data_IF_739256006376
#
_entry.id   IF_739256006376
#
_cell.length_a   1.000
_cell.length_b   1.000
_cell.length_c   1.000
_cell.angle_alpha   90.00
_cell.angle_beta   90.00
_cell.angle_gamma   90.00
#
_symmetry.space_group_name_H-M   'P 1'
#
loop_
_entity.id
_entity.type
_entity.pdbx_description
1 polymer ?
#
# COMPACT_ATOMS: atom_id res chain seq x y z
N UNK A 1 5.19 -9.90 -15.13
CA UNK A 1 5.21 -9.94 -13.08
C UNK A 1 6.50 -9.03 -13.08
N UNK A 2 7.65 -8.58 -13.76
CA UNK A 2 8.41 -7.54 -13.57
C UNK A 2 8.00 -6.19 -13.46
N UNK A 3 6.96 -5.80 -13.83
CA UNK A 3 6.60 -3.91 -13.29
C UNK A 3 6.17 -3.95 -11.87
N UNK A 4 5.25 -5.05 -11.32
CA UNK A 4 4.74 -5.21 -9.95
C UNK A 4 5.62 -4.78 -9.00
N UNK A 5 7.00 -5.42 -8.99
CA UNK A 5 7.63 -5.24 -8.08
C UNK A 5 8.67 -3.85 -7.93
N UNK A 6 8.94 -2.94 -8.77
CA UNK A 6 9.44 -1.65 -9.11
C UNK A 6 7.82 -0.83 -8.58
N UNK A 7 6.97 -0.94 -9.06
CA UNK A 7 5.85 -0.14 -8.36
C UNK A 7 5.39 -0.47 -7.42
N UNK A 8 5.33 -1.57 -6.41
CA UNK A 8 4.98 -1.34 -5.39
C UNK A 8 6.09 -1.03 -4.29
N UNK A 9 7.18 -0.77 -4.33
CA UNK A 9 8.36 -0.31 -4.10
C UNK A 9 8.64 1.19 -4.08
N UNK A 10 7.84 1.54 -5.36
CA UNK A 10 7.84 3.56 -5.75
C UNK A 10 7.96 4.16 -4.53
N UNK A 11 6.85 4.27 -4.20
CA UNK A 11 6.03 5.49 -3.32
C UNK A 11 7.21 4.96 -1.55
N UNK A 12 6.91 4.25 -1.76
CA UNK A 12 7.85 3.57 0.15
C UNK A 12 9.19 3.76 0.39
N UNK A 13 10.25 3.76 -1.34
CA UNK A 13 11.09 3.91 -1.09
C UNK A 13 11.89 4.93 -2.16
N UNK A 14 11.70 4.48 -3.56
CA UNK A 14 12.56 5.09 -4.81
C UNK A 14 12.42 6.71 -4.81
N UNK A 15 11.13 7.04 -4.52
CA UNK A 15 10.34 8.20 -5.16
C UNK A 15 11.09 9.31 -3.56
N UNK A 16 11.42 8.82 -3.03
CA UNK A 16 12.51 9.74 -1.59
C UNK A 16 13.70 9.33 -1.89
N UNK A 17 14.08 7.81 -1.80
CA UNK A 17 15.39 7.63 -1.10
C UNK A 17 16.32 7.77 -2.53
N UNK A 18 15.96 7.39 -3.93
CA UNK A 18 16.69 7.57 -5.21
C UNK A 18 15.74 9.05 -5.76
N UNK A 19 15.67 10.15 -5.22
CA UNK A 19 14.83 11.28 -5.59
C UNK A 19 14.32 10.99 -7.31
N UNK A 20 13.59 9.89 -6.76
CA UNK A 20 12.54 9.39 -8.48
C UNK A 20 11.02 10.32 -8.03
N UNK A 21 11.00 12.00 -8.20
CA UNK A 21 10.20 12.27 -6.99
C UNK A 21 9.76 13.49 -8.37
N UNK A 22 9.05 12.87 -9.23
CA UNK A 22 8.30 14.09 -10.15
C UNK A 22 6.78 14.22 -9.71
N UNK A 23 6.63 13.07 -9.41
CA UNK A 23 5.24 12.24 -8.89
C UNK A 23 5.10 10.71 -8.15
N UNK A 24 4.40 10.83 -7.51
CA UNK A 24 4.40 9.57 -6.89
C UNK A 24 3.39 8.40 -7.70
N UNK A 25 3.61 7.01 -7.70
CA UNK A 25 2.61 6.04 -8.61
C UNK A 25 1.38 6.59 -8.23
N UNK A 26 0.85 6.40 -6.89
CA UNK A 26 -0.53 7.25 -6.47
C UNK A 26 -0.91 8.33 -6.98
N UNK A 27 -0.06 9.29 -7.34
CA UNK A 27 -0.89 10.07 -8.35
C UNK A 27 -1.06 10.18 -9.57
N UNK A 28 -0.85 8.72 -10.36
CA UNK A 28 -1.08 8.24 -11.85
C UNK A 28 -2.05 7.44 -11.55
N UNK A 29 -3.50 7.69 -11.56
CA UNK A 29 -5.07 6.97 -11.62
C UNK A 29 -4.63 5.69 -12.22
N UNK A 30 -4.66 5.27 -13.59
CA UNK A 30 -4.09 4.09 -14.48
C UNK A 30 -2.65 3.22 -13.54
N UNK A 31 -1.81 3.58 -13.20
CA UNK A 31 -0.79 3.00 -12.92
C UNK A 31 -1.41 2.24 -11.34
N UNK A 32 -1.76 3.64 -10.22
CA UNK A 32 -2.46 3.33 -9.39
C UNK A 32 -3.35 2.22 -9.30
N UNK A 33 -4.17 2.37 -10.29
CA UNK A 33 -5.58 1.40 -10.35
C UNK A 33 -4.78 0.03 -11.08
N UNK A 34 -4.14 -0.03 -11.60
CA UNK A 34 -2.84 -1.26 -11.39
C UNK A 34 -2.36 -2.01 -10.55
N UNK A 35 -1.64 -1.21 -9.97
CA UNK A 35 -1.48 -1.86 -9.05
C UNK A 35 -2.59 -2.44 -7.67
N UNK A 36 -3.16 -1.81 -7.17
CA UNK A 36 -4.21 -1.97 -6.78
C UNK A 36 -5.42 -3.00 -6.90
N UNK A 37 -5.12 -3.52 -8.26
CA UNK A 37 -5.78 -4.53 -8.70
C UNK A 37 -5.19 -5.44 -8.47
N UNK A 38 -3.50 -5.69 -8.47
CA UNK A 38 -2.46 -6.76 -8.19
C UNK A 38 -2.33 -6.99 -6.64
N UNK A 39 -2.54 -6.02 -5.77
CA UNK A 39 -2.39 -6.43 -3.99
C UNK A 39 -3.63 -6.47 -3.75
N UNK A 40 -4.64 -6.85 -4.46
CA UNK A 40 -6.28 -6.94 -3.79
C UNK A 40 -5.79 -8.73 -3.86
N UNK A 41 -5.29 -9.46 -4.95
CA UNK A 41 -4.79 -10.85 -4.80
C UNK A 41 -4.00 -11.14 -3.95
N UNK A 42 -4.75 -12.01 -3.32
CA UNK A 42 -3.75 -12.77 -1.80
C UNK A 42 -2.03 -12.90 -1.73
N UNK A 43 -2.19 -13.43 -3.34
CA UNK A 43 -0.55 -13.64 -3.39
C UNK A 43 0.12 -12.41 -3.74
N UNK A 44 -0.29 -11.40 -3.59
CA UNK A 44 0.43 -10.37 -4.36
C UNK A 44 0.74 -9.69 -2.69
N UNK A 45 -1.19 -9.27 -2.21
CA UNK A 45 -0.57 -8.72 -0.95
C UNK A 45 0.30 -9.96 -0.06
N UNK A 46 0.10 -10.91 0.44
CA UNK A 46 0.47 -11.57 1.36
C UNK A 46 2.30 -11.44 0.87
N UNK A 47 2.99 -10.51 -0.31
CA UNK A 47 4.32 -11.37 -0.36
C UNK A 47 4.83 -9.72 -0.24
N UNK A 48 3.96 -8.95 -0.03
CA UNK A 48 4.29 -7.46 0.06
C UNK A 48 4.45 -7.11 1.38
N UNK A 49 5.87 -6.78 2.16
CA UNK A 49 5.85 -6.25 3.42
C UNK A 49 6.34 -4.74 3.53
N UNK A 50 5.66 -3.79 3.38
CA UNK A 50 6.16 -2.15 3.40
C UNK A 50 6.91 -1.97 4.15
N UNK A 51 7.18 -2.40 5.41
CA UNK A 51 7.77 -2.42 6.58
C UNK A 51 9.85 -2.30 6.13
N UNK A 52 9.89 -3.91 5.66
CA UNK A 52 10.49 -4.54 5.85
C UNK A 52 11.03 -4.22 4.43
N UNK A 53 10.79 -3.92 3.42
CA UNK A 53 11.28 -3.03 1.83
C UNK A 53 11.48 -1.40 2.47
N UNK A 54 10.88 -0.85 3.27
CA UNK A 54 11.72 0.69 3.91
C UNK A 54 12.70 0.30 4.32
N UNK A 55 12.54 -0.33 5.59
CA UNK A 55 14.01 -0.80 6.10
C UNK A 55 15.03 -1.37 5.47
N UNK A 56 15.19 -2.26 4.71
CA UNK A 56 16.28 -2.70 3.52
C UNK A 56 16.71 -1.37 2.40
N UNK A 57 15.65 -0.19 2.29
CA UNK A 57 16.21 0.41 1.11
C UNK A 57 16.56 1.37 1.78
N UNK A 58 16.32 1.94 3.21
CA UNK A 58 16.73 3.03 3.94
C UNK A 58 17.88 2.64 4.97
N UNK A 59 18.04 1.39 5.02
CA UNK A 59 19.43 0.91 5.35
C UNK A 59 20.78 1.13 4.62
N UNK A 60 20.88 1.83 3.33
CA UNK A 60 21.78 1.55 2.88
C UNK A 60 22.22 3.02 3.15
N UNK A 61 23.88 2.72 3.84
CA UNK A 61 24.46 4.12 4.32
C UNK A 61 25.09 5.01 3.27
N UNK A 62 25.16 4.68 2.08
CA UNK A 62 25.53 5.27 1.12
C UNK A 62 24.77 6.12 0.06
N UNK A 63 23.59 5.81 0.43
CA UNK A 63 21.88 6.73 0.32
C UNK A 63 21.81 7.57 1.36
N UNK A 64 21.69 7.16 2.63
CA UNK A 64 20.69 7.54 3.82
C UNK A 64 22.23 7.56 4.53
N UNK A 65 23.14 8.33 5.16
CA UNK A 65 24.08 8.30 5.79
C UNK A 65 23.23 7.71 7.63
N UNK A 66 22.27 8.38 7.76
CA UNK A 66 21.81 8.40 8.93
C UNK A 66 21.02 7.84 9.60
N UNK A 67 20.52 6.65 8.66
CA UNK A 67 19.58 5.39 8.75
C UNK A 67 18.33 5.81 9.76
N UNK A 68 18.04 6.97 9.25
CA UNK A 68 16.76 7.29 9.30
C UNK A 68 15.28 6.80 8.51
N UNK A 69 14.37 5.89 8.48
CA UNK A 69 13.82 5.57 8.09
C UNK A 69 12.59 6.34 8.38
N UNK A 70 11.94 6.71 7.44
CA UNK A 70 10.34 7.87 6.84
C UNK A 70 9.52 7.21 7.66
N UNK A 71 8.60 7.68 8.14
CA UNK A 71 7.08 7.30 9.08
C UNK A 71 6.38 6.56 7.64
N UNK A 72 5.96 7.84 6.60
CA UNK A 72 5.22 7.72 5.42
C UNK A 72 6.09 7.06 4.18
N UNK A 73 5.02 6.99 3.28
CA UNK A 73 4.20 8.00 3.00
C UNK A 73 2.54 7.14 3.51
N UNK A 74 1.61 7.91 4.05
CA UNK A 74 0.30 7.12 4.76
C UNK A 74 -0.06 5.82 3.87
N UNK A 75 -0.67 6.58 2.47
CA UNK A 75 -0.84 5.75 1.49
C UNK A 75 0.24 5.45 0.44
N UNK A 76 0.83 4.61 0.42
CA UNK A 76 1.26 4.48 -0.55
C UNK A 76 1.27 3.80 -1.75
N UNK A 77 -0.46 3.54 -2.04
CA UNK A 77 -1.16 2.69 -3.01
C UNK A 77 -2.36 3.29 -3.64
N UNK A 78 -2.42 4.97 -3.17
CA UNK A 78 -3.60 5.49 -3.45
C UNK A 78 -5.04 4.58 -2.81
N UNK A 79 -5.10 4.00 -2.09
CA UNK A 79 -5.85 3.15 -1.01
C UNK A 79 -6.32 4.31 -0.27
N UNK A 80 -7.97 4.38 -0.02
CA UNK A 80 -8.79 5.51 0.71
C UNK A 80 -9.16 4.19 1.58
N UNK A 81 -8.29 4.47 3.03
CA UNK A 81 -8.87 3.54 4.02
C UNK A 81 -10.63 3.89 4.30
N UNK A 82 -10.96 4.51 4.11
CA UNK A 82 -12.00 5.08 4.38
C UNK A 82 -12.88 3.77 3.46
N UNK A 83 -12.23 3.10 3.28
CA UNK A 83 -13.02 1.66 2.50
C UNK A 83 -13.35 0.38 3.48
N UNK A 84 -12.80 0.52 4.36
CA UNK A 84 -12.55 -0.70 5.03
C UNK A 84 -13.39 -0.65 6.72
N UNK A 85 -13.89 0.26 6.69
CA UNK A 85 -14.77 0.57 7.73
C UNK A 85 -16.49 -0.01 7.40
N UNK A 86 -16.51 0.52 5.87
CA UNK A 86 -17.88 0.03 5.61
C UNK A 86 -18.23 -1.17 5.22
N UNK A 87 -17.23 -1.63 5.69
CA UNK A 87 -17.39 -3.74 4.96
C UNK A 87 -18.16 -4.35 6.64
N UNK A 88 -17.45 -3.69 7.73
CA UNK A 88 -17.80 -4.45 9.10
C UNK A 88 -18.86 -4.22 9.53
N UNK A 89 -20.15 -3.05 8.97
CA UNK A 89 -21.14 -2.96 9.64
C UNK A 89 -22.46 -4.02 8.91
N UNK A 90 -21.86 -4.61 7.63
CA UNK A 90 -23.30 -4.89 6.40
C UNK A 90 -23.81 -6.65 7.65
N UNK A 91 -22.89 -7.29 7.92
CA UNK A 91 -22.99 -8.70 8.44
C UNK A 91 -23.50 -8.93 9.85
N UNK A 92 -23.61 -7.48 10.97
CA UNK A 92 -25.06 -7.76 11.60
C UNK A 92 -26.33 -7.52 11.54
N UNK A 93 -26.83 -7.02 10.54
CA UNK A 93 -28.25 -6.66 10.34
C UNK A 93 -29.25 -7.88 9.91
N UNK A 94 -29.18 -8.57 9.35
CA UNK A 94 -29.59 -9.88 8.58
C UNK A 94 -29.81 -11.16 9.87
N UNK A 95 -29.95 -10.96 11.35
CA UNK A 95 -29.82 -12.27 12.14
C UNK A 95 -31.45 -12.01 13.06
N UNK A 96 -31.69 -11.20 12.74
CA UNK A 96 -33.23 -10.34 13.66
C UNK A 96 -34.40 -9.87 13.57
N UNK A 97 -34.77 -10.48 12.68
CA UNK A 97 -36.09 -10.60 12.09
C UNK A 97 -36.90 -11.96 12.05
N UNK A 98 -36.75 -12.97 12.59
CA UNK A 98 -37.25 -14.27 12.86
C UNK A 98 -37.55 -14.64 14.53
N UNK A 99 -38.19 -14.01 14.86
CA UNK A 99 -38.91 -14.35 16.13
C UNK A 99 -40.30 -13.98 16.69
N UNK A 100 -41.44 -14.65 16.85
CA UNK A 100 -42.79 -14.54 17.11
C UNK A 100 -43.63 -14.08 16.38
N UNK A 101 -44.19 -14.65 15.29
CA UNK A 101 -45.61 -14.42 15.13
C UNK A 101 -45.77 -15.88 15.94
#
# INVERSE_FOLDING_TARGET
>A
MRTFVTLVRFDLAYHGLFRCNLRRVADYSNIAAYLRRLLAMPAFRGATNEEHIKRGYYSIRALNPSGMVPVGPLDPFGVDKAGESSLATSTRRSRSARRHA
#
